data_IF_430713757106
#
_entry.id   IF_430713757106
#
_cell.length_a   1.000
_cell.length_b   1.000
_cell.length_c   1.000
_cell.angle_alpha   90.00
_cell.angle_beta   90.00
_cell.angle_gamma   90.00
#
_symmetry.space_group_name_H-M   'P 1'
#
loop_
_entity.id
_entity.type
_entity.pdbx_description
1 polymer ?
#
# COMPACT_ATOMS: atom_id res chain seq x y z
N UNK A 1 0.12 1.83 22.32
CA UNK A 1 1.25 1.14 23.07
C UNK A 1 2.25 0.66 22.23
N UNK A 2 3.46 0.52 22.57
CA UNK A 2 4.41 0.26 21.67
C UNK A 2 5.63 -0.75 22.96
N UNK A 3 6.28 -2.13 21.93
CA UNK A 3 7.56 -2.44 22.51
C UNK A 3 8.99 -1.67 22.40
N UNK A 4 8.80 -0.39 21.66
CA UNK A 4 10.23 0.21 21.26
C UNK A 4 10.50 0.99 21.82
N UNK A 5 11.61 0.59 22.68
CA UNK A 5 12.37 1.62 23.65
C UNK A 5 12.48 3.54 23.13
N UNK A 6 12.18 3.63 22.09
CA UNK A 6 12.68 5.34 21.81
C UNK A 6 12.05 5.68 21.06
N UNK A 7 11.42 6.71 21.85
CA UNK A 7 10.66 7.90 21.03
C UNK A 7 10.16 8.26 19.70
N UNK A 8 11.92 8.48 19.06
CA UNK A 8 11.77 8.99 18.30
C UNK A 8 11.44 7.85 17.00
N UNK A 9 12.16 6.44 17.34
CA UNK A 9 11.35 4.81 16.70
C UNK A 9 9.95 4.85 16.69
N UNK A 10 9.17 5.45 17.59
CA UNK A 10 7.86 5.40 17.64
C UNK A 10 7.05 6.20 16.77
N UNK A 11 7.48 7.61 16.70
CA UNK A 11 7.46 8.04 15.75
C UNK A 11 7.40 8.10 14.56
N UNK A 12 8.52 7.70 14.66
CA UNK A 12 9.19 7.68 12.89
C UNK A 12 7.88 6.31 12.05
N UNK A 13 8.00 5.24 13.31
CA UNK A 13 6.95 3.95 12.60
C UNK A 13 6.00 4.72 12.51
N UNK A 14 5.25 5.77 13.43
CA UNK A 14 3.86 5.45 13.46
C UNK A 14 3.41 6.56 12.69
N UNK A 15 3.84 7.65 12.04
CA UNK A 15 4.23 8.51 10.83
C UNK A 15 3.46 7.23 9.66
N UNK A 16 4.47 6.40 9.69
CA UNK A 16 4.14 5.84 8.30
C UNK A 16 2.68 4.81 8.30
N UNK A 17 1.78 4.66 9.21
CA UNK A 17 0.84 4.26 9.49
C UNK A 17 -0.27 4.21 7.81
N UNK A 18 -0.11 5.89 7.41
CA UNK A 18 -1.07 6.17 6.16
C UNK A 18 -0.57 5.45 4.96
N UNK A 19 0.42 5.00 5.27
CA UNK A 19 1.08 4.29 3.77
C UNK A 19 -0.20 3.25 3.66
N UNK A 20 -1.36 2.42 4.36
CA UNK A 20 -1.77 1.33 3.43
C UNK A 20 -2.75 1.68 3.80
N UNK A 21 -3.58 2.99 3.94
CA UNK A 21 -4.62 3.32 3.34
C UNK A 21 -4.67 3.52 2.03
N UNK A 22 -4.05 4.01 1.17
CA UNK A 22 -4.25 4.33 -0.14
C UNK A 22 -4.25 2.35 -0.80
N UNK A 23 -3.82 1.56 -0.12
CA UNK A 23 -3.91 0.26 -0.61
C UNK A 23 -5.61 0.10 -0.49
N UNK A 24 -5.82 0.43 0.71
CA UNK A 24 -7.48 0.13 1.43
C UNK A 24 -8.38 0.79 0.84
N UNK A 25 -8.16 1.74 0.13
CA UNK A 25 -8.99 2.83 -0.82
C UNK A 25 -9.14 2.17 -2.23
N UNK A 26 -7.81 1.59 -2.86
CA UNK A 26 -8.44 0.87 -4.05
C UNK A 26 -8.39 -0.31 -3.90
N UNK A 27 -8.73 -1.30 -2.72
CA UNK A 27 -9.78 -2.05 -2.29
C UNK A 27 -11.37 -1.91 -2.51
N UNK A 28 -11.90 -0.21 -2.36
CA UNK A 28 -13.07 -0.35 -2.35
C UNK A 28 -13.26 0.20 -3.54
N UNK A 29 -13.89 1.82 -3.31
CA UNK A 29 -14.39 2.31 -4.67
C UNK A 29 -13.16 3.32 -5.29
N UNK A 30 -12.11 2.81 -4.71
CA UNK A 30 -11.01 3.58 -5.47
C UNK A 30 -10.32 2.88 -6.39
N UNK A 31 -10.55 1.83 -6.78
CA UNK A 31 -10.07 1.05 -7.67
C UNK A 31 -10.81 -0.65 -7.74
N UNK A 32 -10.44 -1.83 -7.04
CA UNK A 32 -10.87 -2.92 -7.01
C UNK A 32 -12.41 -3.01 -7.48
N UNK A 33 -12.71 -2.38 -6.42
CA UNK A 33 -14.52 -2.44 -6.39
C UNK A 33 -14.72 -4.03 -5.87
N UNK A 34 -13.49 -4.53 -4.67
CA UNK A 34 -13.47 -5.98 -4.37
C UNK A 34 -14.66 -6.34 -3.54
N UNK A 35 -15.36 -5.16 -3.06
CA UNK A 35 -17.10 -5.80 -2.04
C UNK A 35 -18.08 -5.89 -2.73
N UNK A 36 -17.60 -4.83 -4.17
CA UNK A 36 -19.13 -5.26 -5.27
C UNK A 36 -18.69 -6.43 -5.98
N UNK A 37 -17.54 -6.53 -6.37
CA UNK A 37 -17.18 -7.63 -7.46
C UNK A 37 -17.56 -8.88 -6.92
N UNK A 38 -18.68 -9.43 -5.67
CA UNK A 38 -19.07 -10.85 -5.03
C UNK A 38 -18.30 -12.09 -5.56
N UNK A 39 -17.10 -12.24 -5.15
CA UNK A 39 -16.12 -12.84 -5.48
C UNK A 39 -16.43 -14.44 -4.34
N UNK A 40 -16.46 -15.60 -5.03
CA UNK A 40 -16.05 -16.57 -4.29
C UNK A 40 -15.16 -16.52 -3.80
N UNK A 41 -14.67 -17.57 -2.65
CA UNK A 41 -13.26 -17.53 -1.57
C UNK A 41 -12.13 -17.79 -2.30
N UNK A 42 -12.63 -18.67 -2.97
CA UNK A 42 -11.13 -19.05 -3.94
C UNK A 42 -10.43 -18.26 -5.03
N UNK A 43 -11.74 -17.24 -6.21
CA UNK A 43 -11.33 -16.29 -6.79
C UNK A 43 -11.15 -14.49 -5.90
N UNK A 44 -11.55 -14.77 -4.66
CA UNK A 44 -11.07 -13.46 -3.54
C UNK A 44 -9.64 -13.74 -3.53
N UNK A 45 -9.20 -14.89 -2.98
CA UNK A 45 -7.95 -15.69 -2.30
C UNK A 45 -7.20 -15.47 -3.60
N UNK A 46 -7.57 -15.91 -4.48
CA UNK A 46 -6.39 -15.48 -6.00
C UNK A 46 -6.26 -13.89 -6.14
N UNK A 47 -7.14 -13.26 -6.27
CA UNK A 47 -7.47 -11.71 -6.50
C UNK A 47 -6.50 -11.01 -5.34
N UNK A 48 -6.52 -11.19 -4.24
CA UNK A 48 -6.23 -10.90 -3.23
C UNK A 48 -4.22 -11.02 -3.04
N UNK A 49 -3.96 -11.97 -3.45
CA UNK A 49 -2.61 -12.46 -3.50
C UNK A 49 -1.79 -11.89 -4.75
N UNK A 50 -2.89 -11.84 -5.86
CA UNK A 50 -2.32 -10.97 -7.20
C UNK A 50 -1.95 -9.64 -6.52
N UNK A 51 -2.99 -9.05 -6.11
CA UNK A 51 -2.79 -7.57 -5.45
C UNK A 51 -1.64 -7.16 -4.72
N UNK A 52 -1.13 -7.92 -3.69
CA UNK A 52 -0.46 -7.99 -2.83
C UNK A 52 1.38 -8.20 -3.64
N UNK A 53 1.37 -9.01 -4.50
CA UNK A 53 2.46 -9.30 -6.05
C UNK A 53 2.56 -8.01 -6.15
N UNK A 54 1.65 -7.60 -7.26
CA UNK A 54 1.48 -5.84 -7.19
C UNK A 54 2.30 -5.31 -6.49
N UNK A 55 1.39 -4.99 -5.60
CA UNK A 55 1.99 -3.42 -4.51
C UNK A 55 3.56 -4.13 -4.52
N UNK A 56 3.33 -5.12 -3.90
CA UNK A 56 5.41 -5.28 -3.29
C UNK A 56 5.88 -4.84 -4.81
N UNK A 57 6.12 -5.23 -5.94
CA UNK A 57 6.57 -5.02 -7.20
C UNK A 57 6.45 -3.20 -7.14
N UNK A 58 5.48 -2.58 -7.06
CA UNK A 58 5.06 -1.36 -7.21
C UNK A 58 5.99 -0.49 -5.86
N UNK A 59 5.83 -0.67 -4.71
CA UNK A 59 6.66 -0.05 -3.59
C UNK A 59 7.92 -0.43 -3.88
N UNK A 60 8.65 -1.59 -3.97
CA UNK A 60 10.05 -1.46 -4.88
C UNK A 60 10.31 -0.47 -5.83
N UNK A 61 9.25 -0.71 -7.29
CA UNK A 61 9.95 0.62 -8.03
C UNK A 61 9.49 1.75 -7.52
N UNK A 62 8.56 2.11 -7.11
CA UNK A 62 8.83 3.61 -6.46
C UNK A 62 9.51 3.88 -5.43
N UNK A 63 10.52 3.25 -4.94
CA UNK A 63 11.95 3.23 -4.05
C UNK A 63 12.83 3.67 -5.06
N UNK A 64 12.95 2.60 -6.13
CA UNK A 64 13.88 3.37 -6.90
C UNK A 64 13.71 4.60 -7.40
N UNK A 65 12.61 4.91 -7.85
CA UNK A 65 11.85 6.25 -8.50
C UNK A 65 12.51 7.22 -7.49
N UNK A 66 11.76 7.17 -6.31
CA UNK A 66 12.20 8.15 -5.30
C UNK A 66 13.79 8.63 -5.12
N UNK A 67 14.88 7.18 -5.36
CA UNK A 67 15.85 7.59 -5.00
C UNK A 67 16.85 8.57 -6.30
N UNK A 68 15.75 8.43 -7.27
CA UNK A 68 16.53 8.65 -8.57
C UNK A 68 15.53 10.36 -9.06
N UNK A 69 15.19 10.90 -7.77
CA UNK A 69 14.72 11.90 -7.77
C UNK A 69 13.76 12.67 -8.50
N UNK A 70 13.25 11.47 -8.91
CA UNK A 70 12.12 11.38 -10.61
C UNK A 70 10.37 11.79 -9.79
N UNK A 71 10.45 12.22 -8.41
CA UNK A 71 8.83 12.10 -8.03
C UNK A 71 7.83 13.25 -8.87
N UNK A 72 8.69 14.11 -9.15
CA UNK A 72 7.98 15.28 -10.00
C UNK A 72 7.03 14.27 -11.28
N UNK A 73 7.39 13.49 -12.07
CA UNK A 73 6.50 12.81 -12.93
C UNK A 73 6.03 11.49 -12.28
N UNK A 74 5.84 11.30 -10.88
CA UNK A 74 4.94 10.25 -11.19
C UNK A 74 3.05 10.52 -10.77
N UNK A 75 2.33 10.59 -11.37
CA UNK A 75 1.32 10.58 -10.59
C UNK A 75 0.44 10.71 -9.57
N UNK A 76 0.95 9.67 -8.76
CA UNK A 76 0.66 9.40 -7.19
C UNK A 76 1.47 9.98 -6.56
N UNK A 77 1.33 10.91 -5.47
CA UNK A 77 1.95 11.83 -5.06
C UNK A 77 1.02 12.02 -3.64
N UNK A 78 1.54 10.88 -2.67
CA UNK A 78 0.94 10.83 -1.71
C UNK A 78 1.55 11.55 -0.22
#
# INVERSE_FOLDING_TARGET
MTNLSSIEKVRKVYSQRMGIEAMFKDYKSGGYHLEAANANQTRLNNLILLIAISYTINSFQGQKIKKKGLQKYVSRIN
#
